data_IF_215858240375
#
_entry.id   IF_215858240375
#
_cell.length_a   1.000
_cell.length_b   1.000
_cell.length_c   1.000
_cell.angle_alpha   90.00
_cell.angle_beta   90.00
_cell.angle_gamma   90.00
#
_symmetry.space_group_name_H-M   'P 1'
#
loop_
_entity.id
_entity.type
_entity.pdbx_description
1 polymer ?
#
# COMPACT_ATOMS: atom_id res chain seq x y z
N UNK A 1 6.65 9.42 -4.46
CA UNK A 1 5.79 8.80 -3.35
C UNK A 1 6.73 9.24 -1.85
N UNK A 2 7.61 8.72 -1.48
CA UNK A 2 7.91 8.97 -0.22
C UNK A 2 8.20 10.93 -0.58
N UNK A 3 8.76 11.06 -1.14
CA UNK A 3 9.38 12.72 -1.29
C UNK A 3 8.07 13.78 -0.90
N UNK A 4 6.77 13.56 -1.68
CA UNK A 4 5.04 13.74 -1.43
C UNK A 4 5.33 13.74 0.28
N UNK A 5 4.75 12.33 0.49
CA UNK A 5 4.93 12.31 2.38
C UNK A 5 5.71 13.30 3.15
N UNK A 6 7.26 13.33 2.70
CA UNK A 6 8.34 13.72 3.67
C UNK A 6 8.08 15.64 3.68
N UNK A 7 7.20 16.14 2.64
CA UNK A 7 7.57 17.28 2.23
C UNK A 7 5.90 17.77 3.23
N UNK A 8 4.93 16.82 3.47
CA UNK A 8 4.01 17.11 4.55
C UNK A 8 4.09 16.48 5.34
N UNK A 9 5.44 16.32 6.13
CA UNK A 9 5.76 16.34 7.36
C UNK A 9 4.61 14.21 7.79
N UNK A 10 4.82 13.70 6.77
CA UNK A 10 4.16 12.26 7.50
C UNK A 10 5.03 11.04 7.36
N UNK A 11 4.80 10.06 8.19
CA UNK A 11 6.03 8.93 8.23
C UNK A 11 5.29 8.19 6.90
N UNK A 12 6.97 7.76 6.51
CA UNK A 12 6.93 7.10 5.44
C UNK A 12 5.40 5.99 6.08
N UNK A 13 5.46 5.57 4.51
CA UNK A 13 4.37 4.30 4.45
C UNK A 13 4.53 3.20 4.98
N UNK A 14 3.73 2.43 5.93
CA UNK A 14 4.22 1.01 5.91
C UNK A 14 3.23 0.10 5.64
N UNK A 15 4.01 -1.06 5.12
CA UNK A 15 3.13 -2.18 4.32
C UNK A 15 3.06 -3.34 5.36
N UNK A 16 2.19 -3.93 5.50
CA UNK A 16 1.53 -5.55 6.01
C UNK A 16 1.51 -6.05 5.08
N UNK A 17 1.86 -7.47 5.15
CA UNK A 17 1.75 -8.48 4.50
C UNK A 17 0.32 -9.52 5.31
N UNK A 18 -0.74 -9.17 4.59
CA UNK A 18 -1.88 -9.79 5.51
C UNK A 18 -2.74 -11.06 5.35
N UNK A 19 -2.31 -11.50 3.84
CA UNK A 19 -2.42 -13.13 3.61
C UNK A 19 -1.46 -13.21 2.59
N UNK A 20 -1.40 -14.28 2.24
CA UNK A 20 -1.36 -15.32 0.72
C UNK A 20 -2.47 -16.32 0.15
N UNK A 21 -3.13 -15.92 -0.65
CA UNK A 21 -4.27 -17.20 -1.11
C UNK A 21 -3.52 -17.87 -2.28
N UNK A 22 -4.16 -18.89 -2.53
CA UNK A 22 -4.26 -19.42 -4.11
C UNK A 22 -2.90 -20.45 -3.80
N UNK A 23 -3.06 -21.23 -4.82
CA UNK A 23 -1.71 -22.76 -4.96
C UNK A 23 -0.50 -22.14 -5.40
N UNK A 24 0.26 -23.16 -5.34
CA UNK A 24 1.62 -22.52 -5.45
C UNK A 24 1.60 -22.25 -6.70
N UNK A 25 1.25 -22.52 -7.74
CA UNK A 25 1.42 -21.80 -9.40
C UNK A 25 0.48 -20.67 -9.44
N UNK A 26 -0.30 -20.40 -8.55
CA UNK A 26 -1.14 -18.91 -8.73
C UNK A 26 -1.42 -18.29 -7.26
N UNK A 27 -0.79 -17.92 -7.14
CA UNK A 27 -0.85 -17.49 -5.56
C UNK A 27 -1.29 -15.60 -5.44
N UNK A 28 -1.91 -14.84 -4.83
CA UNK A 28 -2.03 -13.48 -4.58
C UNK A 28 -2.19 -13.45 -3.19
N UNK A 29 -1.08 -12.17 -3.31
CA UNK A 29 -0.37 -11.54 -1.88
C UNK A 29 -1.54 -10.65 -1.95
N UNK A 30 -2.02 -10.45 -0.42
CA UNK A 30 -2.51 -9.56 -0.13
C UNK A 30 -1.70 -8.23 1.18
N UNK A 31 -1.79 -7.12 0.92
CA UNK A 31 -0.98 -6.08 1.20
C UNK A 31 -1.69 -5.17 1.57
N UNK A 32 -1.33 -4.33 3.27
CA UNK A 32 -2.16 -3.10 3.33
C UNK A 32 -0.67 -2.32 2.97
N UNK A 33 -1.28 -0.61 2.81
CA UNK A 33 -0.22 0.70 3.21
C UNK A 33 -0.94 0.70 4.00
N UNK A 34 -0.28 1.70 5.03
CA UNK A 34 -0.91 2.78 6.16
C UNK A 34 0.23 3.74 6.35
N UNK A 35 -0.13 4.96 6.75
CA UNK A 35 0.84 6.06 7.13
C UNK A 35 0.40 6.53 8.68
N UNK A 36 1.00 6.86 9.33
CA UNK A 36 0.67 7.60 10.56
C UNK A 36 0.55 8.71 10.34
N UNK A 37 -0.14 9.25 11.44
CA UNK A 37 -0.37 10.72 10.99
C UNK A 37 -1.94 11.07 10.34
N UNK A 38 -2.12 10.16 9.54
CA UNK A 38 -3.21 10.14 8.36
C UNK A 38 -3.68 8.78 8.58
N UNK A 39 -4.89 8.95 8.47
CA UNK A 39 -6.16 8.03 9.04
C UNK A 39 -6.69 7.41 7.92
N UNK A 40 -5.85 6.36 7.12
CA UNK A 40 -5.76 6.30 5.59
C UNK A 40 -4.76 4.69 5.50
N UNK A 41 -5.86 3.53 5.19
CA UNK A 41 -4.84 2.64 5.20
C UNK A 41 -5.51 1.89 3.69
N UNK A 42 -4.90 1.63 2.68
CA UNK A 42 -5.14 0.87 1.26
C UNK A 42 -5.03 -0.27 1.10
N UNK A 43 -5.19 -0.82 0.11
CA UNK A 43 -5.23 -2.87 0.70
C UNK A 43 -4.64 -2.94 -1.23
N UNK A 44 -3.62 -3.24 -1.42
CA UNK A 44 -3.41 -3.97 -2.93
C UNK A 44 -3.30 -5.70 -3.05
N UNK A 45 -3.42 -5.90 -4.23
CA UNK A 45 -3.09 -7.52 -4.10
C UNK A 45 -2.48 -7.77 -5.77
N UNK A 46 -1.98 -8.94 -5.17
CA UNK A 46 -1.08 -9.07 -6.88
C UNK A 46 -0.30 -10.32 -6.78
N UNK A 47 -0.04 -11.08 -7.98
CA UNK A 47 0.64 -12.49 -7.95
C UNK A 47 2.01 -12.56 -7.09
N UNK A 48 2.62 -11.00 -6.22
CA UNK A 48 3.72 -11.27 -5.21
C UNK A 48 3.91 -10.05 -4.56
N UNK A 49 4.72 -10.32 -3.77
CA UNK A 49 4.75 -9.43 -2.35
C UNK A 49 4.98 -8.12 -2.99
N UNK A 50 5.69 -8.04 -4.05
CA UNK A 50 5.98 -6.27 -4.26
C UNK A 50 4.96 -5.89 -5.65
N UNK A 51 4.21 -6.83 -5.96
CA UNK A 51 3.19 -6.37 -6.88
C UNK A 51 2.04 -5.87 -5.93
N UNK A 52 1.88 -6.22 -5.28
CA UNK A 52 0.72 -6.09 -3.71
C UNK A 52 1.12 -4.48 -3.05
N UNK A 53 2.51 -4.60 -2.91
CA UNK A 53 2.69 -3.48 -1.94
C UNK A 53 2.84 -1.96 -3.48
N UNK A 54 2.98 -2.66 -4.48
CA UNK A 54 3.07 -1.03 -5.42
C UNK A 54 1.64 -0.78 -5.64
N UNK A 55 0.60 -1.64 -6.30
CA UNK A 55 -0.67 -1.31 -5.87
C UNK A 55 -1.21 -0.58 -4.72
N UNK A 56 -1.08 -1.23 -3.55
CA UNK A 56 -1.31 -0.84 -2.27
C UNK A 56 -1.20 0.78 -1.93
N UNK A 57 0.55 1.05 -2.44
CA UNK A 57 0.99 2.67 -2.30
C UNK A 57 -0.10 3.23 -3.62
N UNK A 58 -0.03 2.86 -4.82
CA UNK A 58 -0.76 3.51 -6.19
C UNK A 58 -2.15 3.67 -5.14
N UNK A 59 -2.93 3.23 -4.29
CA UNK A 59 -3.99 2.99 -4.04
C UNK A 59 -4.10 4.68 -3.25
N UNK A 60 -3.11 4.29 -2.10
CA UNK A 60 -3.02 5.49 -1.41
C UNK A 60 -2.40 6.54 -1.82
N UNK A 61 -1.77 7.00 -2.75
CA UNK A 61 -0.78 8.06 -3.32
C UNK A 61 -2.65 8.81 -4.00
N UNK A 62 -3.61 7.54 -4.88
CA UNK A 62 -4.79 8.22 -5.83
C UNK A 62 -5.59 8.61 -4.20
N UNK A 63 -5.55 8.00 -2.67
CA UNK A 63 -6.42 8.77 -1.72
C UNK A 63 -6.07 10.46 -2.10
N UNK A 64 -4.80 10.43 -1.08
CA UNK A 64 -3.91 11.63 -1.00
C UNK A 64 -4.58 12.70 -1.66
N UNK A 65 -4.05 11.96 -2.87
CA UNK A 65 -4.71 13.63 -4.52
C UNK A 65 -5.79 14.14 -4.09
N UNK A 66 -6.89 12.96 -3.80
CA UNK A 66 -8.01 13.25 -4.38
C UNK A 66 -8.54 14.14 -2.80
N UNK A 67 -7.99 14.06 -1.63
CA UNK A 67 -7.98 14.94 -0.33
C UNK A 67 -7.52 16.31 -0.64
N UNK A 68 -6.84 16.59 -1.61
CA UNK A 68 -6.54 17.68 -1.74
C UNK A 68 -6.94 18.58 -2.74
#
# INVERSE_FOLDING_TARGET
>A
MQEYLQAEKYSLPEYTLVKVDGDEHDQMFYVTCAVSGIALTTQGQGPNRRKAEQLAAKSLLEQLQKKG
#
